data_IF_564675154164
#
_entry.id   IF_564675154164
#
_cell.length_a   1.000
_cell.length_b   1.000
_cell.length_c   1.000
_cell.angle_alpha   90.00
_cell.angle_beta   90.00
_cell.angle_gamma   90.00
#
_symmetry.space_group_name_H-M   'P 1'
#
loop_
_entity.id
_entity.type
_entity.pdbx_description
1 polymer ?
#
# COMPACT_ATOMS: atom_id res chain seq x y z
N UNK A 1 21.89 2.76 16.58
CA UNK A 1 20.36 3.85 16.18
C UNK A 1 19.45 2.71 16.75
N UNK A 2 18.84 2.86 18.40
CA UNK A 2 17.76 1.99 18.32
C UNK A 2 16.75 2.88 17.93
N UNK A 3 15.44 2.28 17.33
CA UNK A 3 14.57 2.84 16.59
C UNK A 3 13.37 3.12 17.11
N UNK A 4 13.95 3.52 18.76
CA UNK A 4 12.69 4.36 19.16
C UNK A 4 12.46 6.34 18.88
N UNK A 5 13.45 6.48 17.54
CA UNK A 5 12.77 7.87 16.96
C UNK A 5 12.00 7.49 15.76
N UNK A 6 12.04 6.20 15.39
CA UNK A 6 11.61 5.92 14.25
C UNK A 6 9.94 4.95 14.40
N UNK A 7 9.69 4.21 15.35
CA UNK A 7 8.67 3.63 15.58
C UNK A 7 7.61 4.51 16.63
N UNK A 8 6.45 4.11 16.49
CA UNK A 8 5.47 4.85 17.26
C UNK A 8 4.02 4.23 17.29
N UNK A 9 3.09 4.47 17.85
CA UNK A 9 1.81 4.31 17.43
C UNK A 9 1.06 4.49 16.29
N UNK A 10 0.42 3.74 15.58
CA UNK A 10 -0.43 3.80 14.23
C UNK A 10 -1.79 3.96 14.78
N UNK A 11 -2.24 5.06 14.57
CA UNK A 11 -3.46 5.99 14.80
C UNK A 11 -4.56 5.79 13.45
N UNK A 12 -5.77 5.45 13.71
CA UNK A 12 -6.64 5.41 12.72
C UNK A 12 -6.31 4.01 11.30
N UNK A 13 -6.26 4.76 10.06
CA UNK A 13 -6.40 3.79 9.30
C UNK A 13 -6.73 2.94 8.98
N UNK A 14 -5.95 0.99 8.56
CA UNK A 14 -6.67 0.11 8.03
C UNK A 14 -5.42 -0.59 8.28
N UNK A 15 -5.78 -1.75 9.09
CA UNK A 15 -4.46 -2.87 9.06
C UNK A 15 -5.18 -4.13 8.13
N UNK A 16 -4.19 -4.66 7.35
CA UNK A 16 -4.65 -6.24 6.88
C UNK A 16 -3.34 -7.01 6.58
N UNK A 17 -3.16 -8.31 6.53
CA UNK A 17 -2.72 -9.70 6.14
C UNK A 17 -2.41 -9.07 4.79
N UNK A 18 -0.83 -9.65 4.76
CA UNK A 18 -0.08 -9.98 3.76
C UNK A 18 0.44 -11.54 3.28
N UNK A 19 0.69 -12.06 2.47
CA UNK A 19 2.08 -13.05 2.56
C UNK A 19 3.18 -12.22 2.92
N UNK A 20 4.57 -12.82 3.61
CA UNK A 20 5.64 -12.88 4.54
C UNK A 20 6.68 -12.14 3.00
N UNK A 21 6.58 -12.76 2.13
CA UNK A 21 6.77 -12.58 0.31
C UNK A 21 6.46 -10.90 0.39
N UNK A 22 4.72 -10.79 -0.14
CA UNK A 22 4.56 -9.42 -0.16
C UNK A 22 4.89 -8.75 0.44
N UNK A 23 5.37 -8.31 1.89
CA UNK A 23 5.68 -7.67 2.91
C UNK A 23 7.06 -7.52 2.68
N UNK A 24 7.61 -8.21 2.45
CA UNK A 24 8.85 -8.11 2.23
C UNK A 24 9.68 -7.22 0.80
N UNK A 25 8.47 -7.71 -0.08
CA UNK A 25 8.37 -7.01 -1.18
C UNK A 25 8.50 -5.33 -1.57
N UNK A 26 7.06 -5.28 -0.52
CA UNK A 26 6.78 -3.68 -0.26
C UNK A 26 7.76 -2.69 0.22
N UNK A 27 9.00 -3.26 1.24
CA UNK A 27 10.10 -3.02 1.63
C UNK A 27 11.28 -2.56 0.42
N UNK A 28 11.07 -3.41 -0.64
CA UNK A 28 12.44 -2.64 -1.81
C UNK A 28 11.88 -1.79 -2.44
N UNK A 29 12.94 -0.85 -2.64
CA UNK A 29 13.13 0.47 -3.16
C UNK A 29 12.52 1.05 -4.07
N UNK A 30 12.28 -0.67 -5.55
CA UNK A 30 11.86 -0.47 -6.59
C UNK A 30 10.44 -1.29 -6.59
N UNK A 31 9.25 -1.01 -5.15
CA UNK A 31 7.82 -1.60 -5.23
C UNK A 31 7.12 -0.96 -6.07
N UNK A 32 6.85 -1.52 -7.04
CA UNK A 32 5.91 -0.58 -8.24
C UNK A 32 4.75 -0.47 -8.11
N UNK A 33 4.06 -0.81 -7.23
CA UNK A 33 2.66 -0.54 -6.55
C UNK A 33 2.42 0.31 -5.71
N UNK A 34 3.84 0.63 -4.81
CA UNK A 34 4.18 1.73 -4.19
C UNK A 34 4.31 3.07 -4.94
N UNK A 35 5.19 2.48 -5.69
CA UNK A 35 5.49 3.82 -6.64
C UNK A 35 4.34 4.40 -7.57
N UNK A 36 3.34 3.10 -7.53
CA UNK A 36 2.37 3.36 -9.04
C UNK A 36 1.19 4.15 -8.03
N UNK A 37 0.67 3.88 -6.60
CA UNK A 37 -0.14 4.59 -5.78
C UNK A 37 0.27 5.90 -5.41
N UNK A 38 1.67 6.26 -5.05
CA UNK A 38 1.98 7.42 -4.47
C UNK A 38 2.15 8.27 -5.64
N UNK A 39 2.18 8.15 -7.25
CA UNK A 39 2.09 9.11 -8.30
C UNK A 39 0.74 9.86 -8.21
N UNK A 40 -0.29 8.81 -7.36
CA UNK A 40 -2.21 9.32 -7.52
C UNK A 40 -2.83 9.39 -6.31
N UNK A 41 -2.28 8.68 -5.08
CA UNK A 41 -2.89 9.58 -4.17
C UNK A 41 -1.72 9.49 -2.67
N UNK A 42 -2.49 10.81 -1.89
CA UNK A 42 -1.23 11.09 -0.63
C UNK A 42 -1.94 9.73 0.21
N UNK A 43 -1.21 9.07 0.89
CA UNK A 43 -1.10 7.95 1.91
C UNK A 43 0.30 7.96 2.89
N UNK A 44 -0.29 6.80 3.86
CA UNK A 44 0.98 6.86 4.87
C UNK A 44 0.69 5.05 4.75
N UNK A 45 1.99 4.17 5.01
CA UNK A 45 2.07 2.84 5.17
C UNK A 45 3.38 2.54 5.71
N UNK A 46 3.10 1.35 6.74
CA UNK A 46 3.50 0.64 7.73
C UNK A 46 4.16 -0.30 7.56
N UNK A 47 4.92 -1.48 7.34
CA UNK A 47 5.15 -2.55 7.04
C UNK A 47 5.87 -3.04 7.91
N UNK A 48 5.38 -4.23 8.23
CA UNK A 48 5.55 -5.43 8.87
C UNK A 48 6.52 -6.23 8.43
N UNK A 49 7.58 -7.30 8.31
CA UNK A 49 7.65 -8.20 7.61
C UNK A 49 7.55 -9.33 8.27
N UNK A 50 6.71 -9.37 9.46
CA UNK A 50 5.57 -10.66 9.85
C UNK A 50 4.23 -10.61 8.76
N UNK A 51 4.47 -9.68 7.63
CA UNK A 51 3.02 -10.10 7.18
C UNK A 51 1.79 -9.23 7.49
N UNK A 52 2.10 -8.24 7.83
CA UNK A 52 0.93 -7.05 8.91
C UNK A 52 1.48 -5.20 7.78
N UNK A 53 0.59 -5.05 7.28
CA UNK A 53 0.53 -4.11 6.82
C UNK A 53 -0.57 -3.06 7.51
N UNK A 54 -0.06 -1.89 7.94
CA UNK A 54 -1.00 -0.24 7.86
C UNK A 54 -0.83 0.46 6.55
N UNK A 55 -2.23 0.76 6.65
CA UNK A 55 -2.48 1.94 5.70
C UNK A 55 -2.85 3.24 6.29
N UNK A 56 -2.71 4.35 5.50
CA UNK A 56 -3.71 5.43 5.88
C UNK A 56 -3.94 6.64 4.98
N UNK A 57 -5.03 7.23 4.82
CA UNK A 57 -5.47 8.21 3.76
C UNK A 57 -6.61 8.89 3.93
N UNK A 58 -6.73 10.44 2.67
CA UNK A 58 -7.31 11.32 3.58
C UNK A 58 -8.99 10.59 3.65
N UNK A 59 -9.48 9.48 3.07
CA UNK A 59 -10.69 8.80 2.49
C UNK A 59 -10.48 7.59 2.88
N UNK A 60 -11.89 6.61 3.72
CA UNK A 60 -11.98 5.50 3.45
C UNK A 60 -11.83 4.97 2.57
N UNK A 61 -12.54 5.26 1.25
CA UNK A 61 -12.22 5.28 -0.52
C UNK A 61 -11.06 4.81 -0.99
N UNK A 62 -9.77 5.86 -0.77
CA UNK A 62 -8.45 5.64 -0.83
C UNK A 62 -7.90 4.79 0.14
N UNK A 63 -8.06 4.48 1.64
CA UNK A 63 -7.38 3.31 2.17
C UNK A 63 -8.00 2.08 1.77
N UNK A 64 -9.21 2.03 1.29
CA UNK A 64 -9.83 0.50 0.45
C UNK A 64 -8.97 0.78 -0.74
N UNK A 65 -9.32 1.75 -1.64
CA UNK A 65 -8.20 1.25 -2.68
C UNK A 65 -6.90 1.01 -2.53
N UNK A 66 -6.02 1.25 -2.19
CA UNK A 66 -4.48 1.32 -1.51
C UNK A 66 -4.40 -0.10 -1.16
N UNK A 67 -5.58 -0.98 0.12
CA UNK A 67 -4.79 -1.74 0.51
C UNK A 67 -5.25 -3.17 -0.62
N UNK A 68 -6.09 -2.93 -1.24
CA UNK A 68 -6.84 -3.81 -2.36
C UNK A 68 -5.44 -3.98 -3.90
N UNK A 69 -4.52 -2.64 -3.79
CA UNK A 69 -3.97 -2.28 -5.03
C UNK A 69 -2.65 -3.48 -4.28
N UNK A 70 -2.47 -3.32 -3.33
CA UNK A 70 -1.54 -3.85 -2.45
C UNK A 70 -1.55 -5.67 -2.45
N UNK A 71 -3.01 -5.65 -1.81
CA UNK A 71 -3.02 -7.23 -1.94
C UNK A 71 -2.74 -8.03 -3.03
N UNK A 72 -3.64 -7.04 -4.61
CA UNK A 72 -3.62 -8.12 -5.58
C UNK A 72 -2.25 -8.05 -6.23
N UNK A 73 -1.27 -6.99 -6.06
CA UNK A 73 0.23 -6.90 -6.82
C UNK A 73 0.84 -7.90 -6.34
N UNK A 74 0.56 -9.03 -5.79
CA UNK A 74 1.39 -9.68 -5.61
C UNK A 74 2.19 -10.63 -6.75
N UNK A 75 1.25 -11.21 -7.58
CA UNK A 75 1.35 -11.81 -8.47
C UNK A 75 1.16 -11.58 -10.05
N UNK A 76 1.56 -9.74 -10.01
CA UNK A 76 1.28 -9.11 -11.34
C UNK A 76 2.48 -8.61 -11.58
N UNK A 77 2.78 -8.69 -13.09
CA UNK A 77 3.74 -8.34 -13.62
C UNK A 77 3.45 -6.26 -13.12
N UNK A 78 4.94 -5.56 -13.43
CA UNK A 78 4.79 -4.27 -13.25
C UNK A 78 4.07 -3.45 -13.88
N UNK A 79 4.27 -3.81 -15.51
CA UNK A 79 2.43 -2.96 -16.30
C UNK A 79 1.29 -3.25 -15.85
N UNK A 80 0.96 -4.59 -15.51
CA UNK A 80 -0.33 -5.42 -15.05
C UNK A 80 -0.67 -4.65 -13.44
N UNK A 81 0.79 -4.05 -12.61
CA UNK A 81 0.28 -3.30 -11.68
C UNK A 81 -0.15 -1.81 -11.67
N UNK A 82 0.57 -1.29 -12.69
CA UNK A 82 0.11 0.13 -12.88
C UNK A 82 -1.19 0.50 -13.60
N UNK A 83 -1.46 -0.52 -14.50
CA UNK A 83 -2.74 -0.20 -15.04
C UNK A 83 -3.97 -0.71 -14.30
N UNK A 84 -3.32 -1.85 -13.18
CA UNK A 84 -4.69 -2.01 -12.21
C UNK A 84 -4.91 -0.63 -11.32
N UNK A 85 -3.63 0.00 -10.61
CA UNK A 85 -3.74 0.93 -10.07
C UNK A 85 -4.64 2.29 -10.71
N UNK A 86 -4.31 2.14 -12.09
CA UNK A 86 -4.85 3.27 -12.93
C UNK A 86 -6.35 3.21 -12.85
N UNK A 87 -6.76 1.96 -12.72
CA UNK A 87 -8.13 1.70 -13.13
C UNK A 87 -9.02 2.18 -11.78
N UNK A 88 -8.05 1.93 -10.57
CA UNK A 88 -9.10 1.63 -9.37
C UNK A 88 -9.06 3.24 -8.67
N UNK A 89 -8.04 4.34 -9.32
CA UNK A 89 -7.96 5.59 -9.22
C UNK A 89 -9.35 5.85 -9.88
N UNK A 90 -8.94 6.05 -11.02
CA UNK A 90 -10.95 6.44 -12.15
C UNK A 90 -11.78 5.68 -11.61
N UNK A 91 -12.26 5.01 -11.53
CA UNK A 91 -13.46 4.14 -11.09
C UNK A 91 -13.63 4.60 -9.71
N UNK A 92 -12.90 5.07 -9.09
CA UNK A 92 -13.06 6.03 -7.69
C UNK A 92 -13.19 7.91 -7.92
N UNK A 93 -12.94 7.83 -9.10
CA UNK A 93 -12.99 9.40 -8.98
C UNK A 93 -14.35 9.43 -9.95
N UNK A 94 -15.14 8.91 -10.29
CA UNK A 94 -16.23 8.41 -11.35
C UNK A 94 -17.47 8.24 -10.31
N UNK A 95 -17.57 7.94 -9.19
CA UNK A 95 -17.94 7.58 -8.43
C UNK A 95 -18.48 8.37 -7.00
#
# INVERSE_FOLDING_TARGET
>A
MTGLAIYGELNDGYVFKTSIGLAKSLLHEDCQVLASLGKKLAFEVAVGVNGVVWVNAKTTKNVTIISNAIMNSETMSPSEVEAMVTRLVEDADDA
#
